data_IF_006638894141
#
_entry.id   IF_006638894141
#
_cell.length_a   1.000
_cell.length_b   1.000
_cell.length_c   1.000
_cell.angle_alpha   90.00
_cell.angle_beta   90.00
_cell.angle_gamma   90.00
#
_symmetry.space_group_name_H-M   'P 1'
#
loop_
_entity.id
_entity.type
_entity.pdbx_description
1 polymer ?
#
# COMPACT_ATOMS: atom_id res chain seq x y z
N UNK A 1 29.96 5.45 1.46
CA UNK A 1 28.51 4.85 0.95
C UNK A 1 27.33 4.41 1.37
N UNK A 2 26.22 5.41 1.18
CA UNK A 2 25.17 4.98 1.99
C UNK A 2 24.21 3.98 0.90
N UNK A 3 23.42 3.61 2.20
CA UNK A 3 22.24 2.37 1.38
C UNK A 3 21.14 2.93 1.08
N UNK A 4 20.49 2.83 -0.27
CA UNK A 4 19.28 3.56 -0.40
C UNK A 4 18.09 1.76 -0.21
N UNK A 5 16.89 2.21 0.78
CA UNK A 5 15.62 0.92 0.75
C UNK A 5 15.27 0.79 -0.81
N UNK A 6 14.99 -0.43 -1.43
CA UNK A 6 14.63 -0.73 -2.96
C UNK A 6 13.11 -0.64 -2.79
N UNK A 7 12.95 -1.55 -1.41
CA UNK A 7 11.46 -1.54 -1.51
C UNK A 7 11.39 -2.62 -0.15
N UNK A 8 9.73 -2.53 0.27
CA UNK A 8 9.42 -3.79 1.32
C UNK A 8 9.37 -4.99 0.93
N UNK A 9 10.00 -6.19 0.80
CA UNK A 9 9.16 -7.36 0.86
C UNK A 9 8.50 -7.95 1.59
N UNK A 10 7.34 -8.42 0.69
CA UNK A 10 5.92 -8.98 1.77
C UNK A 10 5.86 -10.82 1.14
N UNK A 11 5.90 -11.59 2.07
CA UNK A 11 6.41 -13.32 1.41
C UNK A 11 4.72 -13.37 1.37
N UNK A 12 4.29 -14.19 0.49
CA UNK A 12 3.31 -14.19 -0.06
C UNK A 12 3.10 -15.93 0.13
N UNK A 13 2.20 -16.52 -0.18
CA UNK A 13 0.88 -17.50 -0.25
C UNK A 13 0.76 -17.76 -1.65
N UNK A 14 -0.02 -16.49 -2.10
CA UNK A 14 -0.49 -16.11 -3.46
C UNK A 14 -0.33 -15.25 -4.13
N UNK A 15 0.69 -14.57 -4.91
CA UNK A 15 1.17 -13.50 -5.60
C UNK A 15 0.50 -12.85 -6.12
N UNK A 16 -0.24 -13.72 -7.23
CA UNK A 16 -1.09 -12.98 -8.01
C UNK A 16 -2.24 -12.24 -7.24
N UNK A 17 -3.26 -12.92 -6.18
CA UNK A 17 -3.92 -12.71 -5.59
C UNK A 17 -3.87 -11.57 -4.70
N UNK A 18 -2.03 -11.43 -4.26
CA UNK A 18 -1.98 -10.49 -2.98
C UNK A 18 -1.69 -9.19 -3.74
N UNK A 19 -1.18 -9.44 -5.58
CA UNK A 19 -0.76 -7.80 -6.45
C UNK A 19 -2.62 -7.88 -6.39
N UNK A 20 -3.52 -8.49 -6.66
CA UNK A 20 -4.92 -7.60 -6.42
C UNK A 20 -5.25 -6.98 -5.70
N UNK A 21 -4.99 -7.35 -4.58
CA UNK A 21 -5.61 -6.78 -3.85
C UNK A 21 -4.80 -5.47 -3.26
N UNK A 22 -3.90 -5.27 -3.46
CA UNK A 22 -2.81 -3.98 -3.30
C UNK A 22 -3.55 -3.00 -4.47
N UNK A 23 -3.23 -3.28 -5.31
CA UNK A 23 -4.00 -2.91 -6.70
C UNK A 23 -5.57 -2.81 -6.07
N UNK A 24 -6.68 -3.23 -6.04
CA UNK A 24 -8.25 -2.68 -6.11
C UNK A 24 -8.21 -2.25 -5.03
N UNK A 25 -7.31 -2.33 -3.73
CA UNK A 25 -7.95 -1.80 -2.01
C UNK A 25 -7.04 -0.72 -2.18
N UNK A 26 -5.61 -0.38 -2.68
CA UNK A 26 -5.23 0.69 -2.52
C UNK A 26 -4.62 1.62 -3.42
N UNK A 27 -5.02 1.37 -5.20
CA UNK A 27 -5.13 1.72 -6.40
C UNK A 27 -3.47 2.14 -6.22
N UNK A 28 -2.46 1.02 -5.95
CA UNK A 28 -0.92 0.44 -6.31
C UNK A 28 -1.11 0.27 -8.08
N UNK A 29 -0.01 0.52 -8.41
CA UNK A 29 0.04 0.01 -9.71
C UNK A 29 1.12 -1.15 -9.72
N UNK A 30 0.55 -2.19 -10.49
CA UNK A 30 1.35 -3.64 -10.44
C UNK A 30 2.75 -3.11 -12.19
N UNK A 31 3.59 -3.31 -11.56
CA UNK A 31 4.42 -2.84 -12.41
C UNK A 31 5.30 -4.50 -13.22
N UNK A 32 5.49 -5.51 -12.20
CA UNK A 32 5.76 -6.65 -13.08
C UNK A 32 4.61 -7.93 -12.37
N UNK A 33 4.34 -9.06 -12.55
CA UNK A 33 3.17 -9.79 -11.58
C UNK A 33 3.57 -11.07 -12.58
N UNK A 34 4.21 -12.19 -11.70
CA UNK A 34 4.29 -13.46 -12.03
C UNK A 34 3.76 -14.62 -11.10
N UNK A 35 3.75 -15.65 -11.15
CA UNK A 35 3.11 -16.55 -10.25
C UNK A 35 3.90 -16.52 -8.88
N UNK A 36 5.44 -16.05 -8.71
CA UNK A 36 6.20 -16.42 -7.74
C UNK A 36 6.96 -15.06 -7.06
N UNK A 37 6.31 -13.62 -8.17
CA UNK A 37 6.97 -12.21 -7.88
C UNK A 37 6.04 -11.26 -8.49
N UNK A 38 6.20 -10.28 -7.83
CA UNK A 38 5.42 -9.25 -8.53
C UNK A 38 5.81 -7.91 -7.47
N UNK A 39 6.05 -6.64 -8.94
CA UNK A 39 6.45 -5.44 -8.00
C UNK A 39 5.15 -4.63 -7.99
N UNK A 40 5.24 -3.11 -7.34
CA UNK A 40 4.30 -2.84 -7.21
C UNK A 40 4.99 -1.11 -7.04
N UNK A 41 4.08 -0.26 -7.52
CA UNK A 41 4.43 1.01 -7.27
C UNK A 41 3.03 2.08 -6.54
N UNK A 42 4.04 3.41 -6.31
CA UNK A 42 2.90 4.08 -5.89
C UNK A 42 1.88 5.05 -7.77
N UNK A 43 0.62 5.25 -7.49
CA UNK A 43 0.37 5.86 -8.73
C UNK A 43 0.44 6.86 -8.69
N UNK A 44 0.73 7.18 -10.27
CA UNK A 44 1.69 8.96 -10.83
C UNK A 44 0.64 9.82 -9.97
N UNK A 45 -0.57 9.80 -9.44
CA UNK A 45 -1.71 10.75 -9.41
C UNK A 45 -0.98 11.29 -7.88
N UNK A 46 -0.51 9.79 -7.06
CA UNK A 46 0.27 10.10 -6.03
C UNK A 46 0.84 10.65 -5.38
N UNK A 47 2.06 10.66 -6.58
CA UNK A 47 3.56 11.37 -6.03
C UNK A 47 3.32 12.60 -6.97
N UNK A 48 2.56 12.82 -7.48
CA UNK A 48 2.32 14.61 -8.10
C UNK A 48 3.05 14.52 -9.30
N UNK A 49 3.39 13.57 -9.77
CA UNK A 49 3.92 13.51 -11.16
C UNK A 49 3.26 13.66 -12.14
N UNK A 50 3.32 14.71 -13.24
CA UNK A 50 2.51 15.33 -13.96
C UNK A 50 2.75 14.72 -15.77
N UNK A 51 2.16 13.81 -15.86
CA UNK A 51 2.75 13.12 -17.43
C UNK A 51 3.46 14.23 -18.28
N UNK A 52 4.55 13.87 -18.65
CA UNK A 52 5.17 14.78 -19.69
C UNK A 52 4.50 15.58 -20.71
N UNK A 53 4.78 16.09 -21.75
CA UNK A 53 4.10 16.68 -22.88
C UNK A 53 3.62 15.70 -23.88
N UNK A 54 3.93 14.88 -24.03
CA UNK A 54 3.62 13.54 -25.21
C UNK A 54 2.75 12.92 -24.63
N UNK A 55 2.04 12.88 -23.31
CA UNK A 55 1.14 12.47 -22.91
C UNK A 55 1.05 10.93 -22.66
N UNK A 56 2.57 10.36 -22.60
CA UNK A 56 3.19 9.11 -22.04
C UNK A 56 3.72 9.10 -20.38
N UNK A 57 3.89 8.03 -19.68
CA UNK A 57 3.93 8.36 -18.34
C UNK A 57 5.39 7.88 -18.42
N UNK A 58 6.73 8.53 -18.15
CA UNK A 58 8.36 8.40 -18.90
C UNK A 58 8.71 7.51 -17.88
N UNK A 59 7.69 6.84 -17.29
CA UNK A 59 8.40 5.07 -16.29
C UNK A 59 7.26 4.88 -15.89
N UNK A 60 7.48 3.57 -15.60
CA UNK A 60 6.86 3.00 -14.55
C UNK A 60 6.93 3.64 -13.32
N UNK A 61 5.97 3.69 -12.59
CA UNK A 61 6.26 4.22 -11.06
C UNK A 61 7.50 2.92 -10.17
N UNK A 62 8.24 3.71 -9.29
CA UNK A 62 9.25 3.15 -9.17
C UNK A 62 8.59 2.33 -8.00
N UNK A 63 9.29 1.14 -7.95
CA UNK A 63 8.45 0.08 -7.11
C UNK A 63 8.59 0.33 -5.42
N UNK A 64 7.58 0.01 -4.64
CA UNK A 64 7.77 0.31 -3.76
C UNK A 64 7.35 -1.11 -2.36
N UNK A 65 6.97 -1.79 -3.15
CA UNK A 65 6.31 -3.20 -2.63
C UNK A 65 6.55 -4.03 -3.46
N UNK A 66 7.10 -5.06 -3.33
CA UNK A 66 7.70 -6.48 -3.97
C UNK A 66 6.92 -7.75 -3.47
N UNK A 67 6.43 -8.42 -3.90
CA UNK A 67 5.59 -10.01 -3.73
C UNK A 67 6.24 -11.06 -3.60
N UNK A 68 7.26 -11.82 -2.49
CA UNK A 68 7.59 -12.63 -2.97
C UNK A 68 6.87 -14.25 -2.54
N UNK A 69 6.67 -15.32 -3.49
CA UNK A 69 6.12 -16.52 -3.10
C UNK A 69 7.09 -17.35 -1.88
N UNK A 70 6.55 -17.84 -1.35
CA UNK A 70 7.01 -18.60 -0.20
C UNK A 70 6.34 -19.96 -0.11
N UNK A 71 6.67 -20.93 0.27
CA UNK A 71 6.20 -22.16 0.65
C UNK A 71 5.60 -22.65 2.55
N UNK A 72 6.81 -21.78 3.18
CA UNK A 72 6.74 -22.20 4.32
C UNK A 72 5.79 -21.29 5.42
N UNK A 73 4.94 -21.74 5.88
CA UNK A 73 4.03 -20.72 6.58
C UNK A 73 4.52 -20.16 7.33
N UNK A 74 5.69 -20.77 8.24
CA UNK A 74 6.22 -19.87 9.32
C UNK A 74 6.85 -18.71 8.51
N UNK A 75 7.61 -18.52 7.50
CA UNK A 75 8.08 -17.68 6.62
C UNK A 75 7.13 -16.87 6.40
N UNK A 76 5.47 -16.61 6.22
CA UNK A 76 4.67 -16.04 6.13
C UNK A 76 4.21 -16.12 7.46
N UNK A 77 4.43 -16.19 8.33
CA UNK A 77 4.06 -15.56 9.43
C UNK A 77 3.80 -14.13 9.93
N UNK A 78 3.11 -13.36 10.12
CA UNK A 78 2.93 -11.75 10.25
C UNK A 78 2.84 -11.17 11.55
N UNK A 79 3.07 -9.98 12.29
CA UNK A 79 2.62 -9.70 13.51
C UNK A 79 2.79 -8.35 13.22
N UNK A 80 2.47 -7.06 14.51
CA UNK A 80 1.76 -6.15 13.89
C UNK A 80 3.31 -5.34 13.37
N UNK A 81 4.18 -5.45 13.44
CA UNK A 81 5.31 -4.88 12.86
C UNK A 81 5.85 -5.88 11.70
N UNK A 82 6.27 -5.00 10.40
CA UNK A 82 5.98 -3.79 10.00
C UNK A 82 4.59 -3.53 9.62
N UNK A 83 4.08 -1.65 9.89
CA UNK A 83 3.05 -1.47 9.43
C UNK A 83 3.43 -0.62 8.41
N UNK A 84 2.46 -1.08 7.12
CA UNK A 84 2.32 -0.31 5.85
C UNK A 84 1.96 0.72 6.24
N UNK A 85 2.28 2.46 6.06
CA UNK A 85 1.47 3.20 5.95
C UNK A 85 1.70 4.25 4.44
N UNK A 86 -0.07 4.48 4.58
CA UNK A 86 -0.36 5.29 3.02
C UNK A 86 -0.95 6.32 3.51
N UNK A 87 -0.74 7.52 3.06
CA UNK A 87 -1.34 8.72 2.88
C UNK A 87 -2.01 8.63 1.45
N UNK A 88 -3.61 8.86 2.35
CA UNK A 88 -5.05 8.64 0.91
C UNK A 88 -5.97 10.16 1.41
N UNK A 89 -6.52 10.15 -0.12
CA UNK A 89 -7.25 11.69 -0.39
C UNK A 89 -8.76 11.56 0.33
N UNK A 90 -9.18 10.15 0.22
CA UNK A 90 -10.60 9.38 0.73
C UNK A 90 -10.20 8.52 1.19
N UNK A 91 -10.25 8.34 3.03
CA UNK A 91 -10.27 7.47 3.70
C UNK A 91 -11.15 6.57 3.88
N UNK A 92 -12.45 7.16 4.18
CA UNK A 92 -13.20 6.46 4.22
C UNK A 92 -13.56 5.74 2.79
N UNK A 93 -13.70 6.17 1.73
CA UNK A 93 -13.65 5.09 0.50
C UNK A 93 -12.79 3.78 0.17
N UNK A 94 -11.53 4.53 0.99
CA UNK A 94 -10.34 3.46 0.55
C UNK A 94 -10.78 2.32 1.75
N UNK A 95 -11.15 2.87 2.56
CA UNK A 95 -11.46 1.63 4.06
C UNK A 95 -12.06 0.67 3.26
N UNK A 96 -13.10 0.91 2.45
CA UNK A 96 -14.67 0.48 2.12
C UNK A 96 -14.08 -0.43 0.81
N UNK A 97 -13.49 -0.01 0.50
CA UNK A 97 -12.33 -0.76 -0.81
C UNK A 97 -11.58 -1.85 0.21
N UNK A 98 -10.87 -2.02 0.33
CA UNK A 98 -9.97 -2.88 1.66
C UNK A 98 -11.05 -3.98 2.18
N UNK A 99 -11.97 -3.53 2.50
CA UNK A 99 -13.40 -4.37 3.14
C UNK A 99 -13.38 -5.14 2.16
N UNK A 100 -13.83 -4.98 1.18
CA UNK A 100 -14.19 -5.55 -0.77
C UNK A 100 -13.45 -6.95 -0.57
N UNK A 101 -12.36 -5.86 -0.40
CA UNK A 101 -11.44 -6.43 -0.84
C UNK A 101 -10.68 -7.89 -0.29
N UNK A 102 -11.03 -7.74 1.01
CA UNK A 102 -10.85 -9.49 2.18
C UNK A 102 -10.65 -8.92 3.37
N UNK A 103 -9.84 -7.20 3.66
CA UNK A 103 -9.21 -6.67 4.40
C UNK A 103 -10.13 -6.95 5.91
N UNK A 104 -9.79 -6.66 7.28
CA UNK A 104 -10.45 -6.13 8.27
C UNK A 104 -10.04 -4.70 9.02
N UNK A 105 -11.00 -4.13 9.63
CA UNK A 105 -10.69 -3.34 10.40
C UNK A 105 -9.88 -4.13 11.54
N UNK A 106 -8.71 -2.62 12.29
CA UNK A 106 -8.14 -2.96 13.76
C UNK A 106 -8.45 -2.16 14.16
N UNK A 107 -9.44 -1.94 14.91
CA UNK A 107 -10.07 -0.82 15.73
C UNK A 107 -10.75 0.19 15.18
N UNK A 108 -11.41 1.08 15.82
CA UNK A 108 -12.39 1.91 15.08
C UNK A 108 -11.73 2.99 14.14
N UNK A 109 -11.69 3.50 13.30
CA UNK A 109 -11.82 4.59 12.34
C UNK A 109 -11.45 6.11 13.73
N UNK A 110 -9.94 6.84 13.51
CA UNK A 110 -9.94 7.95 14.57
C UNK A 110 -9.72 9.32 13.60
N UNK A 111 -10.33 10.43 14.67
CA UNK A 111 -10.92 11.20 13.87
C UNK A 111 -9.98 12.60 14.63
N UNK A 112 -8.25 12.62 15.06
CA UNK A 112 -7.14 13.30 15.62
C UNK A 112 -7.49 14.69 14.55
N UNK A 113 -7.14 16.13 15.24
CA UNK A 113 -7.08 17.10 14.81
C UNK A 113 -6.48 17.19 13.04
N UNK A 114 -5.72 16.50 13.01
CA UNK A 114 -4.89 16.54 11.52
C UNK A 114 -5.36 15.57 10.78
N UNK A 115 -6.56 14.89 10.60
CA UNK A 115 -6.51 14.49 10.31
C UNK A 115 -7.74 12.92 10.44
N UNK A 116 -7.97 12.02 9.50
CA UNK A 116 -8.69 10.87 9.89
C UNK A 116 -7.22 9.33 9.86
N UNK A 117 -7.77 8.75 10.38
CA UNK A 117 -6.70 7.65 11.00
C UNK A 117 -7.27 6.27 10.65
N UNK A 118 -6.56 5.00 10.45
CA UNK A 118 -7.13 4.10 10.18
C UNK A 118 -6.39 2.82 10.29
N UNK A 119 -6.48 1.65 10.94
CA UNK A 119 -5.63 0.69 10.92
C UNK A 119 -6.54 -0.56 10.62
N UNK A 120 -5.97 -1.67 9.14
CA UNK A 120 -6.54 -2.68 8.93
C UNK A 120 -5.38 -3.89 8.95
N UNK A 121 -5.96 -5.08 8.58
CA UNK A 121 -5.23 -6.02 8.07
C UNK A 121 -5.54 -6.74 7.34
N UNK A 122 -4.75 -6.92 6.38
CA UNK A 122 -4.96 -7.50 5.08
C UNK A 122 -4.89 -8.89 4.96
N UNK A 123 -5.73 -9.60 4.10
CA UNK A 123 -5.78 -11.25 3.63
C UNK A 123 -4.29 -11.67 3.61
N UNK A 124 -3.18 -11.22 3.71
CA UNK A 124 -1.84 -11.90 3.54
C UNK A 124 -1.67 -11.93 5.21
N UNK A 125 -1.94 -11.05 6.10
CA UNK A 125 -1.91 -10.89 7.18
C UNK A 125 -0.95 -9.67 7.68
N UNK A 126 -0.30 -9.08 7.05
CA UNK A 126 -0.04 -7.64 6.92
C UNK A 126 -0.57 -6.36 7.31
N UNK A 127 0.04 -5.24 8.33
CA UNK A 127 -0.89 -4.60 8.67
C UNK A 127 -0.61 -3.33 8.20
N UNK A 128 -1.60 -2.84 7.65
CA UNK A 128 -1.62 -1.51 6.70
C UNK A 128 -2.71 0.14 7.75
N UNK A 129 -2.25 1.05 7.62
CA UNK A 129 -2.19 2.47 8.40
C UNK A 129 -2.97 3.19 7.16
N UNK A 130 -3.50 4.16 7.62
CA UNK A 130 -3.93 4.70 6.50
C UNK A 130 -4.21 6.34 7.34
N UNK A 131 -4.10 7.47 6.64
CA UNK A 131 -3.47 8.85 7.31
C UNK A 131 -4.51 9.66 5.71
N UNK A 132 -5.34 10.63 6.16
CA UNK A 132 -6.43 11.56 5.66
C UNK A 132 -5.96 12.57 5.92
N UNK A 133 -4.73 13.15 5.27
CA UNK A 133 -4.55 14.77 6.29
C UNK A 133 -5.87 15.31 6.17
N UNK A 134 -6.22 16.39 6.89
CA UNK A 134 -7.14 17.36 7.88
C UNK A 134 -7.21 18.49 6.17
N UNK A 135 -8.28 19.11 5.94
CA UNK A 135 -7.92 20.13 4.59
C UNK A 135 -6.98 21.50 5.28
N UNK A 136 -5.98 21.31 4.64
CA UNK A 136 -5.51 23.25 4.79
C UNK A 136 -3.94 22.52 5.68
N UNK A 137 -4.40 21.16 6.22
CA UNK A 137 -2.72 20.78 6.73
C UNK A 137 -1.76 20.27 5.71
N UNK A 138 -0.47 20.68 5.84
CA UNK A 138 0.61 20.47 4.94
C UNK A 138 0.46 18.74 5.20
N UNK A 139 1.40 17.91 4.59
CA UNK A 139 1.42 16.69 4.68
C UNK A 139 2.36 16.57 5.43
N UNK A 140 2.84 16.95 6.45
CA UNK A 140 3.52 16.85 8.17
C UNK A 140 2.06 15.85 8.29
N UNK A 141 2.09 14.59 7.79
CA UNK A 141 1.18 13.72 8.97
C UNK A 141 1.86 12.70 9.44
N UNK A 142 2.29 12.73 10.91
CA UNK A 142 2.77 11.37 11.11
C UNK A 142 1.51 10.57 11.55
N UNK A 143 1.89 9.42 11.27
CA UNK A 143 0.95 7.72 12.01
C UNK A 143 1.74 7.82 12.94
#
# INVERSE_FOLDING_TARGET
>A
MSAVLRHVLLLQRDVPAAAKFYRDGLGLVVNVCTERWAELGNAASATGATPDASGFAASAPETVIALKHVDSEAHRATGYSPILSFTVSDLDQTVNNLLRAGASLDGPILYPPRGKVAALRAPDGHMLGLFEPAEGTAAEAQV
#
